data_IF_770387196548
#
_entry.id   IF_770387196548
#
_cell.length_a   1.000
_cell.length_b   1.000
_cell.length_c   1.000
_cell.angle_alpha   90.00
_cell.angle_beta   90.00
_cell.angle_gamma   90.00
#
_symmetry.space_group_name_H-M   'P 1'
#
loop_
_entity.id
_entity.type
_entity.pdbx_description
1 polymer ?
#
# COMPACT_ATOMS: atom_id res chain seq x y z
N UNK A 1 75.64 26.42 25.56
CA UNK A 1 76.73 26.04 25.93
C UNK A 1 76.30 24.48 25.45
N UNK A 2 77.11 24.36 23.85
CA UNK A 2 77.40 22.74 24.35
C UNK A 2 77.14 21.86 24.65
N UNK A 3 77.56 20.81 23.52
CA UNK A 3 77.22 19.94 22.88
C UNK A 3 77.13 18.35 22.28
N UNK A 4 76.89 18.09 21.27
CA UNK A 4 77.52 16.78 20.50
C UNK A 4 77.52 15.16 20.66
N UNK A 5 76.78 14.26 20.30
CA UNK A 5 77.16 13.39 19.55
C UNK A 5 77.48 12.16 20.72
N UNK A 6 76.64 11.09 20.08
CA UNK A 6 77.01 10.18 19.25
C UNK A 6 75.96 8.84 19.39
N UNK A 7 75.32 8.48 18.04
CA UNK A 7 75.74 7.56 17.19
C UNK A 7 75.69 5.72 17.95
N UNK A 8 74.27 5.01 18.29
CA UNK A 8 74.84 3.47 17.36
C UNK A 8 73.96 2.77 16.71
N UNK A 9 74.11 2.25 15.86
CA UNK A 9 73.82 1.49 14.19
C UNK A 9 73.06 -0.26 15.30
N UNK A 10 71.82 -0.26 15.12
CA UNK A 10 71.88 -1.35 14.77
C UNK A 10 70.58 -1.35 13.81
N UNK A 11 71.43 -2.53 12.91
CA UNK A 11 70.35 -3.06 11.78
C UNK A 11 68.65 -4.15 12.42
N UNK A 12 67.99 -3.58 12.04
CA UNK A 12 66.88 -4.88 12.35
C UNK A 12 65.82 -4.49 11.00
N UNK A 13 65.83 -5.76 10.53
CA UNK A 13 64.79 -6.69 9.22
C UNK A 13 63.53 -5.98 9.31
N UNK A 14 63.23 -5.05 8.40
CA UNK A 14 62.00 -4.27 7.91
C UNK A 14 60.69 -5.86 7.86
N UNK A 15 60.01 -5.93 7.71
CA UNK A 15 58.98 -7.01 7.48
C UNK A 15 58.39 -5.94 6.57
N UNK A 16 57.79 -5.93 5.28
CA UNK A 16 57.19 -5.34 4.39
C UNK A 16 55.79 -6.13 4.65
N UNK A 17 54.66 -5.57 5.03
CA UNK A 17 53.16 -5.77 5.27
C UNK A 17 52.67 -5.19 4.40
N UNK A 18 52.88 -5.70 2.90
CA UNK A 18 51.58 -5.02 2.00
C UNK A 18 50.45 -5.25 2.76
N UNK A 19 49.92 -3.66 2.75
CA UNK A 19 48.63 -2.89 3.12
C UNK A 19 48.27 -2.55 1.31
N UNK A 20 47.39 -3.98 1.56
CA UNK A 20 46.11 -4.08 0.36
C UNK A 20 45.08 -2.73 1.03
N UNK A 21 44.58 -2.37 -0.21
CA UNK A 21 43.86 -1.53 -0.26
C UNK A 21 42.17 -2.00 0.30
N UNK A 22 41.52 -1.95 1.09
CA UNK A 22 40.24 -2.80 1.75
C UNK A 22 39.65 -1.49 0.34
N UNK A 23 39.04 -2.17 -0.15
CA UNK A 23 37.91 -1.62 -1.21
C UNK A 23 36.89 -1.68 -0.23
N UNK A 24 37.05 0.11 -0.07
CA UNK A 24 35.23 0.61 0.12
C UNK A 24 34.67 0.04 -0.44
N UNK A 25 33.94 -0.88 0.13
CA UNK A 25 32.54 -0.93 -0.53
C UNK A 25 31.57 0.42 -0.26
N UNK A 26 31.55 1.32 -1.10
CA UNK A 26 30.33 2.54 -1.13
C UNK A 26 29.57 1.78 -0.95
N UNK A 27 28.62 1.43 0.09
CA UNK A 27 26.73 1.54 -0.30
C UNK A 27 26.83 3.08 -1.25
N UNK A 28 26.50 2.34 -2.18
CA UNK A 28 25.65 3.90 -3.48
C UNK A 28 24.68 3.81 -2.54
N UNK A 29 24.03 5.41 -2.19
CA UNK A 29 22.99 5.59 -1.54
C UNK A 29 21.99 5.63 -2.40
N UNK A 30 21.27 4.71 -2.11
CA UNK A 30 20.05 3.76 -2.86
C UNK A 30 19.11 5.08 -3.16
N UNK A 31 19.18 5.98 -3.79
CA UNK A 31 17.73 6.59 -4.29
C UNK A 31 16.57 6.53 -3.89
N UNK A 32 16.38 6.74 -2.92
CA UNK A 32 15.46 6.74 -1.92
C UNK A 32 14.27 6.72 -3.58
N UNK A 33 13.37 5.21 -3.55
CA UNK A 33 12.43 5.15 -4.43
C UNK A 33 11.22 5.38 -4.20
N UNK A 34 10.54 6.08 -5.07
CA UNK A 34 9.58 6.76 -5.43
C UNK A 34 7.75 6.18 -5.26
N UNK A 35 8.34 4.76 -5.36
CA UNK A 35 7.62 3.89 -5.46
C UNK A 35 8.15 2.48 -4.50
N UNK A 36 7.35 2.21 -3.41
CA UNK A 36 7.29 1.03 -3.08
C UNK A 36 5.87 -0.02 -3.73
N UNK A 37 6.45 -1.43 -3.32
CA UNK A 37 5.53 -2.45 -3.95
C UNK A 37 4.87 -3.18 -2.93
N UNK A 38 3.74 -2.80 -2.72
CA UNK A 38 2.41 -4.27 -1.77
C UNK A 38 1.70 -5.18 -2.70
N UNK A 39 1.85 -5.81 -1.73
CA UNK A 39 1.04 -7.18 -2.61
C UNK A 39 -0.84 -7.41 -1.96
N UNK A 40 -1.64 -6.67 -2.07
CA UNK A 40 -3.19 -6.80 -1.15
C UNK A 40 -3.40 -8.25 -1.94
N UNK A 41 -4.02 -9.33 -0.57
CA UNK A 41 -4.08 -10.32 -1.02
C UNK A 41 -5.25 -10.89 -1.66
N UNK A 42 -5.81 -10.25 -1.78
CA UNK A 42 -7.15 -10.28 -2.84
C UNK A 42 -6.75 -11.11 -3.93
N UNK A 43 -5.27 -10.55 -4.23
CA UNK A 43 -5.34 -10.81 -5.43
C UNK A 43 -4.73 -12.35 -5.85
N UNK A 44 -4.64 -13.12 -4.90
CA UNK A 44 -4.19 -14.71 -4.52
C UNK A 44 -5.43 -15.55 -3.30
N UNK A 45 -6.36 -14.64 -2.91
CA UNK A 45 -6.96 -15.06 -2.30
C UNK A 45 -7.97 -16.01 -2.83
N UNK A 46 -8.03 -16.80 -3.90
CA UNK A 46 -8.95 -17.14 -4.20
C UNK A 46 -8.78 -18.96 -4.25
N UNK A 47 -7.18 -18.69 -4.23
CA UNK A 47 -6.24 -20.14 -3.37
C UNK A 47 -6.52 -20.66 -2.85
N UNK A 48 -6.86 -19.60 -1.21
CA UNK A 48 -7.07 -19.50 -0.32
C UNK A 48 -6.07 -20.59 0.72
N UNK A 49 -5.31 -19.89 0.44
CA UNK A 49 -3.40 -20.55 0.96
C UNK A 49 -3.43 -19.87 2.52
N UNK A 50 -4.37 -19.12 3.23
CA UNK A 50 -4.36 -19.00 4.35
C UNK A 50 -3.46 -17.72 4.75
N UNK A 51 -3.69 -16.91 5.89
CA UNK A 51 -2.82 -15.68 6.23
C UNK A 51 -1.35 -16.10 6.20
N UNK A 52 -0.68 -16.62 6.72
CA UNK A 52 0.76 -17.26 7.08
C UNK A 52 1.30 -17.48 5.60
N UNK A 53 0.81 -18.15 4.70
CA UNK A 53 1.26 -18.39 3.39
C UNK A 53 0.82 -17.31 2.43
N UNK A 54 -0.34 -16.24 2.34
CA UNK A 54 -0.05 -14.97 1.91
C UNK A 54 1.23 -14.39 1.79
N UNK A 55 1.98 -14.24 3.46
CA UNK A 55 2.34 -13.56 3.81
C UNK A 55 4.14 -13.87 3.30
N UNK A 56 4.29 -15.43 3.31
CA UNK A 56 5.27 -16.20 2.75
C UNK A 56 5.27 -15.79 1.49
N UNK A 57 4.22 -16.20 0.46
CA UNK A 57 4.21 -15.55 -0.60
C UNK A 57 4.71 -14.02 -1.20
N UNK A 58 4.20 -13.65 -0.83
CA UNK A 58 4.48 -11.71 -0.66
C UNK A 58 5.72 -11.64 -0.87
N UNK A 59 6.63 -12.17 0.78
CA UNK A 59 8.27 -12.12 0.55
C UNK A 59 8.52 -12.65 -0.20
N UNK A 60 8.35 -13.90 -0.93
CA UNK A 60 9.16 -14.87 -2.05
C UNK A 60 9.20 -13.96 -3.16
N UNK A 61 8.21 -13.49 -3.46
CA UNK A 61 7.93 -12.46 -4.63
C UNK A 61 8.50 -11.90 -4.88
N UNK A 62 9.23 -11.12 -3.57
CA UNK A 62 9.91 -9.77 -3.44
C UNK A 62 9.30 -7.98 -3.27
N UNK A 63 8.38 -8.83 -2.65
CA UNK A 63 7.33 -7.18 -2.34
C UNK A 63 7.99 -6.35 -0.98
N UNK A 64 8.04 -5.06 -1.26
CA UNK A 64 8.29 -4.25 -0.07
C UNK A 64 7.32 -4.29 0.91
N UNK A 65 5.86 -4.57 1.08
CA UNK A 65 5.00 -4.90 1.74
C UNK A 65 3.95 -5.59 1.61
N UNK A 66 2.81 -5.67 2.20
CA UNK A 66 1.75 -6.37 2.11
C UNK A 66 0.32 -5.60 2.81
N UNK A 67 -0.72 -5.83 2.13
CA UNK A 67 -2.14 -5.18 2.84
C UNK A 67 -3.17 -6.44 3.26
N UNK A 68 -3.51 -6.37 4.47
CA UNK A 68 -4.06 -7.33 4.88
C UNK A 68 -5.69 -7.25 5.10
N UNK A 69 -6.43 -8.57 4.65
CA UNK A 69 -7.72 -7.87 5.49
C UNK A 69 -8.36 -8.14 6.79
N UNK A 70 -8.99 -7.49 7.53
CA UNK A 70 -9.25 -7.79 8.35
C UNK A 70 -10.18 -9.15 8.75
N UNK A 71 -11.06 -9.68 7.86
CA UNK A 71 -11.17 -10.99 8.28
C UNK A 71 -10.22 -12.23 8.38
N UNK A 72 -9.13 -11.93 8.01
CA UNK A 72 -8.38 -12.78 7.66
C UNK A 72 -7.27 -12.98 9.16
N UNK A 73 -6.79 -11.47 9.26
CA UNK A 73 -6.45 -11.71 10.51
C UNK A 73 -7.55 -11.87 11.70
N UNK A 74 -8.78 -11.31 11.72
CA UNK A 74 -9.49 -12.16 12.90
C UNK A 74 -9.38 -13.70 13.01
N UNK A 75 -9.42 -14.22 12.21
CA UNK A 75 -9.57 -15.60 12.15
C UNK A 75 -8.32 -16.31 12.52
N UNK A 76 -7.41 -15.48 12.53
CA UNK A 76 -5.76 -16.15 12.43
C UNK A 76 -5.79 -16.00 14.28
N UNK A 77 -6.50 -14.92 14.57
CA UNK A 77 -6.49 -14.27 15.98
C UNK A 77 -7.52 -15.22 16.81
N UNK A 78 -8.59 -16.02 15.95
CA UNK A 78 -9.46 -16.74 17.02
C UNK A 78 -9.20 -18.44 16.58
N UNK A 79 -7.85 -18.37 15.98
CA UNK A 79 -7.46 -19.64 16.02
C UNK A 79 -6.77 -19.57 17.36
N UNK A 80 -6.67 -19.01 17.73
CA UNK A 80 -5.58 -18.99 19.34
C UNK A 80 -3.89 -18.09 19.02
N UNK A 81 -3.82 -17.54 17.93
CA UNK A 81 -2.43 -16.92 17.78
C UNK A 81 -2.89 -15.63 18.12
N UNK A 82 -1.79 -14.89 18.33
CA UNK A 82 -1.40 -13.28 19.06
C UNK A 82 -1.38 -12.21 17.88
N UNK A 83 -1.41 -11.05 18.15
CA UNK A 83 -1.24 -9.98 16.82
C UNK A 83 0.77 -9.99 16.92
N UNK A 84 1.75 -10.19 18.23
CA UNK A 84 2.53 -10.02 18.10
C UNK A 84 3.39 -11.31 17.70
N UNK A 85 2.87 -12.52 17.53
CA UNK A 85 3.53 -13.71 16.95
C UNK A 85 2.86 -13.35 15.35
N UNK A 86 2.04 -12.94 14.50
CA UNK A 86 1.75 -11.81 13.52
C UNK A 86 3.10 -11.30 13.33
N UNK A 87 2.63 -10.12 13.92
CA UNK A 87 4.07 -9.31 14.03
C UNK A 87 4.96 -9.34 13.38
N UNK A 88 5.82 -10.61 14.16
CA UNK A 88 6.60 -10.95 14.33
C UNK A 88 7.13 -11.52 12.89
N UNK A 89 6.15 -12.77 12.62
CA UNK A 89 5.70 -13.52 11.35
C UNK A 89 6.32 -12.49 10.47
N UNK A 90 5.56 -11.15 10.15
CA UNK A 90 5.66 -10.31 8.79
C UNK A 90 7.46 -9.90 8.43
N UNK A 91 7.02 -9.38 10.13
CA UNK A 91 9.17 -8.27 10.10
C UNK A 91 10.19 -9.76 9.94
N UNK A 92 10.18 -11.17 9.93
CA UNK A 92 10.90 -11.95 9.60
C UNK A 92 11.02 -11.96 8.44
N UNK A 93 10.08 -11.82 7.71
CA UNK A 93 10.01 -11.83 6.26
C UNK A 93 10.57 -10.54 5.28
N UNK A 94 10.97 -9.61 6.13
CA UNK A 94 11.40 -8.08 5.73
C UNK A 94 10.11 -7.38 5.59
N UNK A 95 8.72 -7.56 5.68
CA UNK A 95 7.86 -7.04 4.92
C UNK A 95 7.25 -6.23 6.02
N UNK A 96 6.52 -4.85 5.10
CA UNK A 96 5.80 -3.82 6.11
C UNK A 96 3.94 -4.09 5.31
N UNK A 97 3.28 -4.48 6.76
CA UNK A 97 1.84 -3.87 6.70
C UNK A 97 1.76 -2.47 6.04
N UNK A 98 1.75 -2.42 5.06
CA UNK A 98 0.96 -1.15 4.41
C UNK A 98 -0.16 -0.59 4.51
N UNK A 99 -1.28 -1.63 4.47
CA UNK A 99 -2.61 -1.42 4.61
C UNK A 99 -3.47 -2.25 5.25
N UNK A 100 -4.55 -2.02 5.82
CA UNK A 100 -5.37 -3.45 6.03
C UNK A 100 -7.19 -2.63 4.96
N UNK A 101 -7.59 -3.83 4.87
CA UNK A 101 -8.74 -3.43 4.23
C UNK A 101 -10.26 -4.11 5.40
N UNK A 102 -10.49 -3.09 5.64
CA UNK A 102 -11.84 -3.48 6.40
C UNK A 102 -13.17 -2.99 6.06
N UNK A 103 -14.35 -3.55 6.09
CA UNK A 103 -15.52 -2.66 5.96
C UNK A 103 -16.45 -2.70 7.35
N UNK A 104 -15.59 -1.79 8.17
CA UNK A 104 -16.28 -1.30 9.25
C UNK A 104 -17.51 -0.04 8.93
N UNK A 105 -18.88 0.12 9.25
CA UNK A 105 -19.93 0.48 8.55
C UNK A 105 -19.90 1.64 9.22
N UNK A 106 -18.40 2.97 9.03
CA UNK A 106 -18.04 3.89 10.32
C UNK A 106 -19.37 5.26 9.84
N UNK A 107 -19.82 4.78 8.69
CA UNK A 107 -21.49 5.98 8.51
C UNK A 107 -22.34 5.91 8.73
N UNK A 108 -22.61 4.66 8.89
CA UNK A 108 -24.05 4.28 9.87
C UNK A 108 -23.97 4.29 11.18
N UNK A 109 -23.33 5.29 12.42
CA UNK A 109 -23.12 5.96 13.36
C UNK A 109 -22.46 5.15 14.49
N UNK A 110 -22.66 5.14 15.59
CA UNK A 110 -21.58 4.63 16.98
C UNK A 110 -21.33 3.85 17.10
N UNK A 111 -21.80 2.47 16.31
CA UNK A 111 -21.33 0.87 16.48
C UNK A 111 -20.35 0.68 15.33
N UNK A 112 -20.76 1.43 14.45
CA UNK A 112 -19.80 1.61 12.98
C UNK A 112 -18.19 1.96 13.64
N UNK A 113 -18.36 3.15 14.15
CA UNK A 113 -17.19 3.30 14.89
C UNK A 113 -16.65 2.77 15.78
N UNK A 114 -16.89 1.98 16.97
CA UNK A 114 -16.44 1.32 17.81
C UNK A 114 -15.93 -0.05 17.01
N UNK A 115 -16.55 -0.87 16.25
CA UNK A 115 -15.83 -1.39 15.37
C UNK A 115 -14.74 -1.27 14.79
N UNK A 116 -14.41 -0.03 14.09
CA UNK A 116 -13.72 0.71 13.17
C UNK A 116 -12.07 0.96 14.50
N UNK A 117 -12.27 1.34 15.41
CA UNK A 117 -11.35 1.47 16.23
C UNK A 117 -11.34 0.31 16.92
N UNK A 118 -11.52 -0.35 17.01
CA UNK A 118 -11.40 -1.95 17.56
C UNK A 118 -10.36 -2.68 16.53
N UNK A 119 -10.45 -2.63 15.31
CA UNK A 119 -9.87 -2.91 14.13
C UNK A 119 -8.47 -1.99 14.06
N UNK A 120 -8.81 -0.73 14.11
CA UNK A 120 -7.66 0.34 13.79
C UNK A 120 -6.75 -0.15 14.94
N UNK A 121 -6.94 -0.62 16.20
CA UNK A 121 -6.45 -0.85 17.57
C UNK A 121 -5.71 -2.01 17.17
N UNK A 122 -6.24 -3.00 16.72
CA UNK A 122 -5.62 -4.64 16.32
C UNK A 122 -4.44 -4.69 15.03
N UNK A 123 -5.15 -3.67 14.30
CA UNK A 123 -3.70 -3.38 13.22
C UNK A 123 -2.75 -2.44 13.29
N UNK A 124 -2.74 -1.31 14.51
CA UNK A 124 -1.97 -0.91 15.23
C UNK A 124 -0.76 -2.11 15.82
N UNK A 125 -1.03 -2.66 17.07
CA UNK A 125 -0.89 -3.83 17.25
C UNK A 125 0.31 -4.65 16.68
N UNK A 126 -0.22 -5.05 15.06
CA UNK A 126 0.31 -5.94 14.16
C UNK A 126 1.74 -4.79 13.35
N UNK A 127 1.52 -3.14 13.86
CA UNK A 127 2.50 -2.69 13.03
C UNK A 127 1.67 -1.70 11.52
N UNK A 128 0.53 -1.81 11.53
CA UNK A 128 -0.04 -1.33 10.40
C UNK A 128 -0.19 0.04 10.85
N UNK A 129 0.14 0.80 10.35
CA UNK A 129 -0.60 2.79 9.76
C UNK A 129 -1.97 3.38 9.00
N UNK A 130 -2.33 2.39 8.39
CA UNK A 130 -3.46 3.02 7.54
C UNK A 130 -4.61 1.72 7.67
N UNK A 131 -5.50 1.92 7.47
CA UNK A 131 -6.92 1.32 7.42
C UNK A 131 -7.75 1.99 6.38
N UNK A 132 -8.28 1.41 5.20
CA UNK A 132 -9.45 1.50 4.33
C UNK A 132 -10.74 1.67 5.07
N UNK A 133 -10.84 2.59 4.34
CA UNK A 133 -12.42 3.43 5.33
C UNK A 133 -13.52 3.89 3.78
N UNK A 134 -13.65 2.63 3.18
CA UNK A 134 -14.61 2.86 2.30
C UNK A 134 -16.27 3.14 2.84
N UNK A 135 -17.14 3.46 1.73
CA UNK A 135 -18.60 3.38 2.40
C UNK A 135 -19.37 2.69 2.79
N UNK A 136 -18.96 1.49 3.06
CA UNK A 136 -18.85 0.08 3.99
C UNK A 136 -20.89 0.42 5.08
N UNK A 137 -21.31 -0.44 4.96
CA UNK A 137 -23.29 -0.37 5.80
C UNK A 137 -23.58 0.62 5.23
N UNK A 138 -23.43 0.90 4.21
CA UNK A 138 -24.37 2.22 2.76
C UNK A 138 -24.87 0.54 2.14
N UNK A 139 -26.11 0.53 1.46
CA UNK A 139 -26.28 -0.08 0.57
C UNK A 139 -25.80 0.10 -0.76
N UNK A 140 -25.31 -0.58 -1.81
CA UNK A 140 -24.44 0.00 -2.95
C UNK A 140 -24.82 0.54 -3.62
N UNK A 141 -26.30 0.38 -3.49
CA UNK A 141 -26.89 1.21 -4.96
C UNK A 141 -27.81 2.26 -4.19
N UNK A 142 -27.64 2.62 -3.39
CA UNK A 142 -28.01 4.19 -2.40
C UNK A 142 -27.02 5.29 -2.18
N UNK A 143 -27.03 6.20 -2.71
CA UNK A 143 -26.69 7.67 -2.17
C UNK A 143 -26.53 7.69 -1.44
N UNK A 144 -25.90 8.72 -0.35
CA UNK A 144 -25.75 9.21 0.68
C UNK A 144 -25.32 10.65 1.09
N UNK A 145 -25.68 11.37 2.02
CA UNK A 145 -24.60 13.21 2.39
C UNK A 145 -23.50 13.05 2.01
N UNK A 146 -22.96 13.25 1.59
CA UNK A 146 -21.74 13.62 1.17
C UNK A 146 -20.87 14.64 2.15
N UNK A 147 -21.82 15.54 2.78
CA UNK A 147 -21.31 16.65 3.72
C UNK A 147 -21.00 15.95 5.20
N UNK A 148 -22.46 15.03 5.41
CA UNK A 148 -22.17 14.51 6.50
C UNK A 148 -21.32 13.41 6.37
N UNK A 149 -21.07 12.65 5.64
CA UNK A 149 -19.80 11.96 5.13
C UNK A 149 -18.44 12.97 5.66
N UNK A 150 -18.32 13.67 5.40
CA UNK A 150 -17.40 14.99 5.79
C UNK A 150 -17.07 14.84 6.98
N UNK A 151 -17.98 15.70 7.92
CA UNK A 151 -18.05 15.53 9.25
C UNK A 151 -17.32 14.01 9.78
N UNK A 152 -18.40 12.87 9.56
CA UNK A 152 -17.90 11.85 10.01
C UNK A 152 -16.34 11.48 9.63
N UNK A 153 -15.88 11.37 8.77
CA UNK A 153 -14.55 11.30 8.18
C UNK A 153 -13.70 12.02 9.05
N UNK A 154 -13.88 13.08 9.22
CA UNK A 154 -12.91 14.09 10.21
C UNK A 154 -12.83 13.28 11.64
N UNK A 155 -14.10 12.95 12.33
CA UNK A 155 -14.36 12.12 13.58
C UNK A 155 -13.09 10.97 13.36
N UNK A 156 -13.12 9.93 12.41
CA UNK A 156 -12.90 9.22 11.91
C UNK A 156 -11.37 9.16 11.45
N UNK A 157 -10.31 10.51 11.28
CA UNK A 157 -9.16 10.65 11.12
C UNK A 157 -8.55 11.13 12.65
N UNK A 158 -9.38 11.82 13.73
CA UNK A 158 -9.04 11.45 15.32
C UNK A 158 -9.39 10.72 15.62
N UNK A 159 -9.81 9.79 15.51
CA UNK A 159 -9.88 8.30 16.01
C UNK A 159 -8.28 7.60 15.41
N UNK A 160 -7.84 8.05 13.99
CA UNK A 160 -6.88 7.23 13.65
C UNK A 160 -5.45 7.75 14.03
N UNK A 161 -5.64 9.29 14.76
CA UNK A 161 -4.70 10.04 15.57
C UNK A 161 -4.74 9.24 16.77
N UNK A 162 -5.89 8.66 17.40
CA UNK A 162 -5.51 8.08 19.08
C UNK A 162 -5.13 6.89 18.85
N UNK A 163 -5.22 5.65 17.64
CA UNK A 163 -4.59 4.45 17.58
C UNK A 163 -3.68 4.34 16.82
N UNK A 164 -3.24 5.72 16.25
CA UNK A 164 -1.92 4.95 15.56
C UNK A 164 -1.92 4.77 13.98
N UNK A 165 -2.82 4.23 13.68
CA UNK A 165 -3.67 3.68 12.30
C UNK A 165 -4.68 4.93 11.72
N UNK A 166 -4.11 5.40 10.54
CA UNK A 166 -4.71 6.59 9.65
C UNK A 166 -6.07 5.79 8.75
N UNK A 167 -6.90 6.28 8.89
CA UNK A 167 -8.25 5.74 8.14
C UNK A 167 -8.13 6.85 6.32
N UNK A 168 -7.66 5.75 5.78
CA UNK A 168 -7.99 6.56 3.82
C UNK A 168 -9.12 6.17 3.13
N UNK A 169 -10.15 7.48 2.75
CA UNK A 169 -11.02 7.34 1.98
C UNK A 169 -11.29 6.48 1.32
N UNK A 170 -11.71 5.19 0.89
CA UNK A 170 -12.25 4.68 -0.34
C UNK A 170 -13.30 4.87 -1.05
N UNK A 171 -12.95 4.81 -2.38
CA UNK A 171 -14.65 5.53 -3.04
C UNK A 171 -14.41 4.06 -4.08
N UNK A 172 -15.51 3.66 -4.17
CA UNK A 172 -15.95 2.11 -5.32
C UNK A 172 -16.50 2.82 -6.02
N UNK A 173 -15.96 2.32 -7.47
CA UNK A 173 -16.68 3.04 -9.21
C UNK A 173 -18.31 3.02 -9.30
N UNK A 174 -18.22 1.41 -9.40
CA UNK A 174 -19.97 0.68 -9.36
C UNK A 174 -20.72 1.28 -8.28
N UNK A 175 -20.31 1.82 -6.81
CA UNK A 175 -21.53 2.43 -6.32
C UNK A 175 -22.61 3.17 -6.79
N UNK A 176 -23.38 3.29 -5.76
CA UNK A 176 -24.47 4.83 -6.19
C UNK A 176 -23.84 5.77 -4.86
N UNK A 177 -22.93 6.06 -4.16
CA UNK A 177 -23.08 6.94 -2.77
C UNK A 177 -21.94 7.47 -3.26
N UNK A 178 -20.22 6.94 -2.85
CA UNK A 178 -19.01 7.49 -2.92
C UNK A 178 -18.80 6.69 -4.25
N UNK A 179 -18.73 6.73 -5.67
CA UNK A 179 -17.72 6.22 -6.38
C UNK A 179 -17.36 7.14 -7.46
N UNK A 180 -17.08 8.48 -6.90
CA UNK A 180 -16.13 9.36 -8.25
C UNK A 180 -15.27 10.06 -7.15
N UNK A 181 -14.07 10.07 -7.76
CA UNK A 181 -12.73 10.88 -6.89
C UNK A 181 -13.04 12.45 -6.33
N UNK A 182 -13.99 13.19 -7.46
CA UNK A 182 -14.55 14.51 -7.09
C UNK A 182 -15.56 14.00 -5.52
N UNK A 183 -16.15 12.90 -5.55
CA UNK A 183 -16.71 12.76 -4.47
C UNK A 183 -15.80 12.70 -2.77
N UNK A 184 -14.83 11.57 -3.44
CA UNK A 184 -13.66 11.88 -2.06
C UNK A 184 -12.98 12.77 -1.87
N UNK A 185 -12.36 13.50 -2.91
CA UNK A 185 -12.03 14.94 -2.31
C UNK A 185 -13.33 15.78 -1.52
N UNK A 186 -14.50 16.13 -2.59
CA UNK A 186 -15.27 16.74 -1.17
C UNK A 186 -15.76 16.41 0.06
N UNK A 187 -15.69 15.08 0.19
CA UNK A 187 -15.72 14.20 1.63
C UNK A 187 -14.32 14.79 2.93
N UNK A 188 -13.40 14.46 1.64
CA UNK A 188 -11.85 15.14 2.50
C UNK A 188 -11.92 16.55 2.57
N UNK A 189 -12.40 17.57 1.92
CA UNK A 189 -12.47 19.13 1.79
C UNK A 189 -13.24 19.83 3.03
N UNK A 190 -14.26 18.84 3.30
CA UNK A 190 -15.42 19.06 4.53
C UNK A 190 -15.29 18.33 5.63
N UNK A 191 -14.33 17.64 5.74
CA UNK A 191 -13.42 16.96 7.12
C UNK A 191 -12.56 18.57 7.60
N UNK A 192 -11.83 19.16 6.38
CA UNK A 192 -10.62 20.15 6.42
C UNK A 192 -10.11 19.89 7.49
N UNK A 193 -9.27 19.05 7.90
CA UNK A 193 -8.20 18.05 8.28
C UNK A 193 -6.95 18.07 7.49
N UNK A 194 -5.66 18.34 7.66
CA UNK A 194 -4.76 18.35 7.37
C UNK A 194 -4.19 16.83 7.05
N UNK A 195 -4.58 15.73 7.69
CA UNK A 195 -4.56 14.21 7.60
C UNK A 195 -5.46 13.48 6.69
N UNK A 196 -6.10 14.23 6.17
CA UNK A 196 -7.04 13.64 4.95
C UNK A 196 -6.39 12.88 4.03
N UNK A 197 -6.94 11.39 3.52
CA UNK A 197 -6.18 10.62 3.19
C UNK A 197 -7.22 9.96 1.78
N UNK A 198 -7.14 10.09 0.94
CA UNK A 198 -8.06 8.36 -0.23
C UNK A 198 -7.11 7.52 -1.03
N UNK A 199 -7.55 6.75 -0.68
CA UNK A 199 -7.17 5.33 -1.36
C UNK A 199 -8.14 5.99 -2.92
N UNK A 200 -7.43 5.85 -3.80
CA UNK A 200 -7.11 5.55 -4.90
C UNK A 200 -7.25 4.56 -5.58
N UNK A 201 -7.61 4.01 -7.05
CA UNK A 201 -8.06 2.96 -8.04
C UNK A 201 -8.01 3.03 -8.98
N UNK A 202 -6.97 2.22 -9.88
CA UNK A 202 -7.71 2.52 -11.09
C UNK A 202 -8.46 1.86 -11.75
N UNK A 203 -9.39 0.99 -11.32
CA UNK A 203 -10.17 0.13 -11.95
C UNK A 203 -11.47 1.23 -11.35
N UNK A 204 -10.91 1.70 -10.09
CA UNK A 204 -12.50 2.68 -9.79
C UNK A 204 -12.66 3.95 -10.28
N UNK A 205 -11.48 4.32 -10.31
CA UNK A 205 -11.36 5.78 -11.21
C UNK A 205 -11.73 5.64 -12.57
N UNK A 206 -11.42 4.48 -13.28
CA UNK A 206 -12.95 4.22 -14.50
C UNK A 206 -13.64 3.57 -14.35
N UNK A 207 -13.99 2.95 -13.66
CA UNK A 207 -15.54 1.88 -13.54
C UNK A 207 -16.24 3.72 -12.72
N UNK A 208 -16.24 4.36 -12.14
CA UNK A 208 -16.56 6.00 -11.54
C UNK A 208 -16.38 6.46 -12.40
N UNK A 209 -16.05 6.53 -13.58
CA UNK A 209 -15.74 7.71 -14.91
C UNK A 209 -15.11 8.66 -14.12
N UNK A 210 -14.48 8.58 -13.35
CA UNK A 210 -13.51 10.03 -12.82
C UNK A 210 -12.42 10.85 -13.81
N UNK A 211 -12.06 9.64 -14.46
CA UNK A 211 -10.95 10.07 -15.02
C UNK A 211 -9.64 9.56 -14.74
N UNK A 212 -8.38 9.97 -14.93
CA UNK A 212 -7.22 9.91 -14.37
C UNK A 212 -6.46 11.69 -14.16
N UNK A 213 -7.11 12.44 -14.83
CA UNK A 213 -6.89 14.11 -14.77
C UNK A 213 -6.82 14.45 -13.30
N UNK A 214 -8.00 13.94 -12.89
CA UNK A 214 -7.90 14.44 -11.06
C UNK A 214 -7.03 14.45 -10.07
N UNK A 215 -6.14 13.65 -10.66
CA UNK A 215 -4.84 12.80 -9.54
C UNK A 215 -3.90 14.14 -10.01
N UNK A 216 -3.89 14.55 -11.20
CA UNK A 216 -2.84 15.90 -10.84
C UNK A 216 -3.39 17.24 -10.02
N UNK A 217 -4.48 17.25 -9.59
CA UNK A 217 -5.34 18.14 -7.87
C UNK A 217 -5.16 17.55 -6.90
N UNK A 218 -4.11 16.84 -6.53
CA UNK A 218 -3.53 16.09 -5.52
C UNK A 218 -2.43 16.59 -4.94
N UNK A 219 -1.86 16.15 -3.29
CA UNK A 219 -0.68 15.89 -2.92
C UNK A 219 -0.09 14.99 -2.97
N UNK A 220 1.13 14.71 -2.56
CA UNK A 220 1.47 13.59 -1.86
C UNK A 220 1.14 12.86 -0.88
N UNK A 221 1.10 13.90 -0.13
CA UNK A 221 0.12 13.54 1.19
C UNK A 221 -1.39 13.37 1.62
N UNK A 222 -1.87 13.33 0.48
CA UNK A 222 -3.32 12.96 0.13
C UNK A 222 -3.59 11.78 -0.51
N UNK A 223 -2.62 11.41 -1.20
CA UNK A 223 -2.24 10.13 -1.72
C UNK A 223 -1.01 9.45 -1.29
N UNK A 224 -1.08 8.52 -0.54
CA UNK A 224 0.16 7.92 -0.37
C UNK A 224 -0.14 6.29 -0.46
N UNK A 225 -0.66 5.47 -0.87
CA UNK A 225 -1.08 4.45 -1.58
C UNK A 225 -2.22 4.36 -2.18
N UNK A 226 -1.67 3.69 -2.89
CA UNK A 226 -2.65 3.48 -4.53
C UNK A 226 -3.25 2.13 -4.75
N UNK A 227 -4.10 1.54 -4.67
CA UNK A 227 -4.43 0.59 -5.46
C UNK A 227 -3.86 0.14 -7.05
N UNK A 228 -3.23 -0.34 -7.38
CA UNK A 228 -2.95 -0.39 -9.41
C UNK A 228 -3.43 -1.96 -9.59
N UNK A 229 -4.15 -1.66 -10.83
CA UNK A 229 -4.88 -3.02 -11.12
C UNK A 229 -4.63 -2.20 -13.20
N UNK A 230 -5.45 -3.01 -14.04
CA UNK A 230 -6.02 -2.54 -15.40
C UNK A 230 -7.26 -2.98 -15.05
N UNK A 231 -7.99 -2.64 -16.33
CA UNK A 231 -9.43 -3.03 -16.58
C UNK A 231 -9.14 -3.40 -18.37
N UNK A 232 -10.23 -4.42 -18.89
CA UNK A 232 -10.22 -4.25 -20.45
C UNK A 232 -11.01 -3.44 -21.13
N UNK A 233 -10.40 -3.40 -22.08
CA UNK A 233 -11.44 -1.79 -22.91
C UNK A 233 -12.34 -2.71 -24.02
N UNK A 234 -12.42 -3.89 -24.14
CA UNK A 234 -13.57 -4.82 -24.88
C UNK A 234 -14.73 -4.53 -24.29
N UNK A 235 -14.68 -4.67 -22.49
CA UNK A 235 -16.35 -4.53 -21.54
C UNK A 235 -16.50 -3.26 -21.58
N UNK A 236 -17.65 -2.77 -22.05
CA UNK A 236 -18.30 -1.78 -21.44
C UNK A 236 -18.22 -1.17 -19.99
N UNK A 237 -17.84 0.03 -19.50
CA UNK A 237 -17.48 0.61 -18.10
C UNK A 237 -18.49 0.21 -17.08
N UNK A 238 -20.02 0.21 -17.74
CA UNK A 238 -20.93 0.04 -16.63
C UNK A 238 -21.20 -1.74 -16.65
N UNK A 239 -20.81 -2.70 -17.22
CA UNK A 239 -20.75 -4.12 -16.91
C UNK A 239 -19.74 -4.85 -17.02
N UNK A 240 -18.45 -3.79 -16.22
CA UNK A 240 -16.93 -4.42 -15.84
C UNK A 240 -17.43 -4.78 -14.32
N UNK A 241 -16.73 -6.05 -13.92
CA UNK A 241 -16.87 -6.79 -12.22
C UNK A 241 -15.28 -6.50 -12.42
N UNK A 242 -15.59 -6.50 -10.69
CA UNK A 242 -14.18 -6.68 -9.82
C UNK A 242 -13.11 -7.99 -10.24
N UNK A 243 -14.16 -8.62 -10.53
CA UNK A 243 -13.32 -10.10 -11.59
C UNK A 243 -12.49 -10.29 -12.86
N UNK A 244 -13.03 -8.45 -13.72
CA UNK A 244 -12.24 -8.20 -14.99
C UNK A 244 -11.18 -7.47 -14.82
N UNK A 245 -10.31 -6.99 -13.83
CA UNK A 245 -9.27 -6.75 -13.23
C UNK A 245 -8.25 -7.54 -13.67
N UNK A 246 -7.44 -6.92 -14.83
CA UNK A 246 -5.86 -7.78 -15.20
C UNK A 246 -5.09 -6.99 -14.11
N UNK A 247 -3.49 -7.41 -14.95
CA UNK A 247 -2.06 -7.30 -14.23
C UNK A 247 -1.88 -5.23 -14.81
N UNK A 248 -1.82 -4.72 -14.42
CA UNK A 248 -1.44 -3.53 -14.90
C UNK A 248 -0.42 -3.28 -15.72
N UNK A 249 -0.70 -2.73 -17.04
CA UNK A 249 -0.50 -2.74 -18.40
C UNK A 249 -0.93 -3.46 -19.32
N UNK A 250 -1.95 -4.97 -18.93
CA UNK A 250 -2.50 -5.58 -19.67
C UNK A 250 -3.67 -5.05 -20.48
N UNK A 251 -4.00 -3.69 -19.77
CA UNK A 251 -5.29 -3.15 -20.14
C UNK A 251 -5.29 -1.96 -20.73
N UNK A 252 -6.11 -1.01 -20.63
CA UNK A 252 -6.53 0.16 -21.21
C UNK A 252 -5.93 1.12 -20.49
N UNK A 253 -5.97 1.41 -19.54
CA UNK A 253 -5.45 2.37 -18.30
C UNK A 253 -4.40 2.96 -18.99
N UNK A 254 -4.57 4.44 -19.07
CA UNK A 254 -2.88 5.15 -18.87
C UNK A 254 -1.93 5.20 -18.17
N UNK A 255 -1.40 3.93 -18.05
CA UNK A 255 -0.12 3.64 -16.83
C UNK A 255 0.81 4.64 -16.29
N UNK A 256 1.54 4.82 -18.11
CA UNK A 256 2.28 5.56 -17.91
C UNK A 256 2.11 7.13 -17.46
N UNK A 257 1.03 7.64 -17.97
CA UNK A 257 0.16 8.89 -16.74
C UNK A 257 0.07 8.74 -15.99
N UNK A 258 -0.64 8.14 -15.21
CA UNK A 258 -0.93 7.70 -13.89
C UNK A 258 0.19 7.46 -13.27
N UNK A 259 1.30 7.18 -13.50
CA UNK A 259 2.65 7.10 -12.24
C UNK A 259 3.49 8.01 -12.67
N UNK A 260 3.19 8.75 -13.42
CA UNK A 260 4.17 9.95 -13.98
C UNK A 260 3.48 11.11 -12.84
N UNK A 261 1.62 10.97 -12.82
CA UNK A 261 1.17 12.12 -12.05
C UNK A 261 1.47 11.59 -10.95
N UNK A 262 1.83 10.17 -9.92
CA UNK A 262 2.07 10.25 -8.75
C UNK A 262 3.28 10.25 -8.37
N UNK A 263 4.03 10.22 -9.33
CA UNK A 263 5.53 10.29 -8.85
C UNK A 263 5.76 12.05 -9.03
N UNK A 264 5.17 12.38 -9.24
CA UNK A 264 5.04 14.53 -9.78
C UNK A 264 4.18 14.78 -8.01
N UNK A 265 3.20 14.53 -7.63
CA UNK A 265 2.44 14.70 -6.15
C UNK A 265 3.62 14.42 -5.04
N UNK A 266 5.09 14.28 -5.30
CA UNK A 266 5.89 14.07 -4.03
C UNK A 266 5.70 12.91 -2.96
N UNK A 267 6.70 12.83 -2.26
CA UNK A 267 6.44 11.35 -1.44
C UNK A 267 6.45 10.13 -2.04
N UNK A 268 6.85 9.35 -0.63
CA UNK A 268 6.71 7.45 -0.91
C UNK A 268 5.71 7.27 -1.82
N UNK A 269 5.23 6.90 -2.55
CA UNK A 269 3.91 5.62 -2.89
C UNK A 269 4.07 4.56 -2.84
N UNK A 270 3.18 3.91 -2.13
CA UNK A 270 2.62 2.26 -2.33
C UNK A 270 1.96 2.06 -3.37
N UNK A 271 2.44 1.28 -4.33
CA UNK A 271 1.58 0.93 -5.34
C UNK A 271 1.43 -0.75 -4.44
N UNK A 272 -0.02 -0.99 -4.38
CA UNK A 272 -0.47 -2.32 -4.36
C UNK A 272 -1.23 -2.77 -4.95
N UNK A 273 -0.79 -4.05 -5.68
CA UNK A 273 -1.53 -4.84 -6.48
C UNK A 273 -2.64 -5.24 -5.79
N UNK A 274 -4.10 -5.09 -6.83
CA UNK A 274 -5.38 -5.60 -6.03
C UNK A 274 -5.86 -5.89 -7.73
N UNK A 275 -6.57 -7.50 -7.52
CA UNK A 275 -6.87 -8.36 -8.63
C UNK A 275 -7.70 -9.33 -7.77
N UNK A 276 -9.09 -9.42 -8.37
CA UNK A 276 -10.26 -10.17 -8.08
C UNK A 276 -10.27 -11.31 -9.18
N UNK A 277 -9.14 -11.66 -10.04
CA UNK A 277 -9.28 -12.20 -11.31
C UNK A 277 -9.64 -14.04 -11.42
N UNK A 278 -10.57 -14.25 -11.41
CA UNK A 278 -10.79 -15.58 -10.85
C UNK A 278 -10.05 -16.62 -11.84
N UNK A 279 -9.34 -16.18 -13.23
CA UNK A 279 -8.46 -17.00 -14.17
C UNK A 279 -6.79 -16.70 -13.47
N UNK A 280 -7.01 -16.15 -13.12
CA UNK A 280 -5.81 -16.02 -11.77
C UNK A 280 -5.64 -16.91 -10.46
N UNK A 281 -6.54 -16.74 -10.26
CA UNK A 281 -6.94 -17.60 -8.94
C UNK A 281 -6.67 -19.08 -9.05
N UNK A 282 -7.02 -19.61 -10.55
CA UNK A 282 -6.88 -21.07 -10.69
C UNK A 282 -5.29 -21.26 -10.93
N UNK A 283 -4.39 -20.65 -10.83
CA UNK A 283 -2.82 -20.42 -11.36
C UNK A 283 -2.07 -20.74 -9.61
N UNK A 284 -0.72 -21.07 -9.98
CA UNK A 284 -0.68 -20.83 -8.87
C UNK A 284 0.10 -19.65 -8.08
N UNK A 285 -0.31 -19.20 -6.80
CA UNK A 285 -0.08 -18.07 -6.17
C UNK A 285 0.66 -17.68 -6.03
N UNK A 286 2.16 -17.88 -6.26
CA UNK A 286 3.55 -17.04 -6.15
C UNK A 286 4.01 -17.59 -7.27
N UNK A 287 3.19 -17.88 -8.38
CA UNK A 287 3.56 -17.46 -10.19
C UNK A 287 2.75 -16.16 -10.42
N UNK A 288 1.71 -16.14 -10.03
CA UNK A 288 0.21 -14.72 -9.64
C UNK A 288 1.21 -13.48 -9.17
N UNK A 289 1.46 -13.32 -8.30
CA UNK A 289 2.06 -12.54 -7.48
C UNK A 289 3.40 -11.95 -7.88
N UNK A 290 4.26 -12.89 -8.41
CA UNK A 290 5.70 -12.43 -9.28
C UNK A 290 5.14 -12.16 -10.40
N UNK A 291 4.49 -12.26 -11.13
CA UNK A 291 3.75 -12.19 -12.45
C UNK A 291 3.55 -9.98 -12.75
N UNK A 292 2.76 -10.36 -10.76
CA UNK A 292 1.87 -8.80 -11.10
C UNK A 292 3.26 -7.85 -10.68
N UNK A 293 4.05 -8.01 -9.47
CA UNK A 293 5.15 -7.18 -9.37
C UNK A 293 6.23 -7.12 -10.14
N UNK A 294 6.45 -7.69 -11.38
CA UNK A 294 7.53 -7.76 -12.45
C UNK A 294 6.43 -6.63 -13.28
N UNK A 295 5.39 -6.67 -13.75
CA UNK A 295 4.68 -5.44 -14.65
C UNK A 295 4.72 -4.27 -13.41
N UNK A 296 4.50 -4.21 -12.26
CA UNK A 296 4.75 -3.13 -11.88
C UNK A 296 5.99 -2.58 -12.24
N UNK A 297 7.07 -3.17 -11.39
CA UNK A 297 8.08 -2.71 -11.45
C UNK A 297 8.54 -1.98 -13.05
N UNK A 298 8.43 -3.05 -14.59
CA UNK A 298 8.59 -2.79 -15.73
C UNK A 298 7.84 -1.58 -15.94
N UNK A 299 7.02 -1.20 -15.61
CA UNK A 299 5.62 0.17 -15.77
C UNK A 299 6.89 1.20 -15.29
N UNK A 300 6.92 0.81 -13.87
CA UNK A 300 7.76 1.81 -13.21
C UNK A 300 9.37 2.40 -13.74
N UNK A 301 10.04 1.47 -14.23
CA UNK A 301 11.08 1.94 -14.75
C UNK A 301 10.96 2.48 -16.21
N UNK A 302 9.58 2.62 -16.89
CA UNK A 302 9.08 3.69 -18.01
C UNK A 302 9.22 4.75 -17.70
N UNK A 303 9.33 5.34 -16.22
CA UNK A 303 8.96 6.87 -16.23
C UNK A 303 10.13 7.16 -15.68
N UNK A 304 11.15 6.66 -14.74
CA UNK A 304 12.62 6.48 -14.30
C UNK A 304 13.58 7.49 -15.05
#
# INVERSE_FOLDING_TARGET
MLTRRNLFKTAGLASAAALLPQAAFSKSAQKDSTFRFSLNTSTISGQNPGLLKYIDIASEAGYDGIELWIKDVKQYLESGNSTQSLKKYISDRGLKVENAIGFAPWLTGKQGFIQMKSEMEMMAEIGCTRIAAPAAGIPYNQPFDLIEAGYKYKELIELGRQTGVMPILEFWGGSKGLYHMGQAMMVAAIGNDPDVKILADVYHLFRGNSGFDSLKMLSGNVIELFHINDYVASIPREQQKDSDRVYPGDGAAPMKQILTDLKNMGGVKVLSLELFNETYWKQDPLLVARTGLKKMKELVSEID
#
